data_IF_241747037307
#
_entry.id   IF_241747037307
#
_cell.length_a   1.000
_cell.length_b   1.000
_cell.length_c   1.000
_cell.angle_alpha   90.00
_cell.angle_beta   90.00
_cell.angle_gamma   90.00
#
_symmetry.space_group_name_H-M   'P 1'
#
loop_
_entity.id
_entity.type
_entity.pdbx_description
1 polymer ?
#
# COMPACT_ATOMS: atom_id res chain seq x y z
N UNK A 1 -17.00 -0.05 24.77
CA UNK A 1 -17.56 0.29 23.46
C UNK A 1 -17.30 -1.17 22.88
N UNK A 2 -18.28 -1.94 22.00
CA UNK A 2 -17.77 -3.23 21.10
C UNK A 2 -17.45 -3.12 19.84
N UNK A 3 -16.39 -4.16 19.90
CA UNK A 3 -15.29 -3.56 18.61
C UNK A 3 -16.49 -4.37 17.10
N UNK A 4 -17.64 -5.01 17.64
CA UNK A 4 -18.61 -5.44 16.36
C UNK A 4 -18.95 -4.42 15.27
N UNK A 5 -18.72 -2.90 15.13
CA UNK A 5 -19.04 -2.26 14.02
C UNK A 5 -18.26 -1.32 13.45
N UNK A 6 -17.02 -1.36 13.38
CA UNK A 6 -15.57 -1.11 13.22
C UNK A 6 -15.14 -0.84 11.33
N UNK A 7 -15.47 -0.29 10.92
CA UNK A 7 -14.66 -0.23 9.36
C UNK A 7 -13.25 -0.49 9.60
N UNK A 8 -12.37 -0.42 10.06
CA UNK A 8 -10.69 -0.61 10.85
C UNK A 8 -10.87 -0.99 11.67
N UNK A 9 -10.22 -2.05 11.40
CA UNK A 9 -9.98 -3.09 12.62
C UNK A 9 -8.99 -1.99 13.54
N UNK A 10 -9.04 -2.26 15.37
CA UNK A 10 -7.78 -1.81 16.29
C UNK A 10 -9.01 -1.06 17.41
N UNK A 11 -8.19 -0.37 17.90
CA UNK A 11 -8.54 0.65 19.40
C UNK A 11 -8.30 2.08 19.11
N UNK A 12 -9.52 2.87 19.22
CA UNK A 12 -9.58 4.06 19.70
C UNK A 12 -7.75 4.83 19.90
N UNK A 13 -7.00 5.48 19.75
CA UNK A 13 -6.36 6.40 20.34
C UNK A 13 -4.54 5.66 20.45
N UNK A 14 -4.67 4.20 19.94
CA UNK A 14 -4.15 2.98 20.18
C UNK A 14 -3.63 2.37 18.42
N UNK A 15 -2.33 3.41 17.87
CA UNK A 15 -2.10 2.33 16.43
C UNK A 15 -1.33 1.49 16.71
N UNK A 16 -1.31 0.13 16.08
CA UNK A 16 -0.25 -0.58 16.13
C UNK A 16 0.99 0.03 14.98
N UNK A 17 1.97 -0.57 15.46
CA UNK A 17 3.30 -0.81 14.75
C UNK A 17 3.01 -1.32 13.62
N UNK A 18 3.73 -1.32 12.33
CA UNK A 18 3.09 -2.21 10.97
C UNK A 18 4.63 -3.07 11.13
N UNK A 19 4.44 -4.33 10.82
CA UNK A 19 5.35 -5.42 10.47
C UNK A 19 4.84 -6.40 9.32
N UNK A 20 5.88 -6.15 8.10
CA UNK A 20 5.45 -6.91 6.83
C UNK A 20 5.33 -8.79 6.78
N UNK A 21 6.18 -8.36 8.01
CA UNK A 21 5.89 -10.22 8.30
C UNK A 21 4.91 -10.53 8.95
N UNK A 22 4.40 -10.05 10.11
CA UNK A 22 3.03 -10.23 10.82
C UNK A 22 1.97 -9.90 9.75
N UNK A 23 1.97 -8.90 8.99
CA UNK A 23 0.71 -8.52 7.90
C UNK A 23 0.88 -9.74 7.12
N UNK A 24 1.91 -10.57 6.58
CA UNK A 24 2.41 -12.00 5.85
C UNK A 24 1.60 -12.88 5.75
N UNK A 25 1.72 -13.21 7.86
CA UNK A 25 1.17 -14.30 8.30
C UNK A 25 -0.42 -14.03 8.59
N UNK A 26 -1.15 -12.54 8.87
CA UNK A 26 -2.20 -12.60 9.21
C UNK A 26 -3.09 -12.49 7.45
N UNK A 27 -2.53 -12.29 6.63
CA UNK A 27 -2.97 -12.68 4.72
C UNK A 27 -3.15 -13.75 4.76
N UNK A 28 -2.16 -14.49 4.90
CA UNK A 28 -2.28 -15.89 4.46
C UNK A 28 -3.48 -17.00 5.49
N UNK A 29 -3.63 -16.27 6.83
CA UNK A 29 -4.65 -16.43 7.66
C UNK A 29 -5.77 -16.40 7.22
N UNK A 30 -6.18 -14.86 6.31
CA UNK A 30 -7.57 -14.17 5.92
C UNK A 30 -7.75 -15.30 4.92
N UNK A 31 -6.82 -15.78 3.74
CA UNK A 31 -7.17 -16.33 2.71
C UNK A 31 -7.74 -17.74 2.97
N UNK A 32 -7.40 -18.68 4.26
CA UNK A 32 -7.91 -20.11 4.57
C UNK A 32 -7.06 -21.05 4.84
N UNK A 33 -5.36 -20.72 4.51
CA UNK A 33 -4.04 -20.90 4.31
C UNK A 33 -3.85 -20.54 6.19
N UNK A 34 -2.48 -21.74 6.90
CA UNK A 34 -1.69 -21.71 7.50
C UNK A 34 -0.90 -21.03 7.55
N UNK A 35 -0.63 -19.56 8.42
CA UNK A 35 0.36 -18.92 9.02
C UNK A 35 1.99 -19.16 8.32
N UNK A 36 2.22 -20.41 8.50
CA UNK A 36 3.73 -20.93 7.97
C UNK A 36 3.78 -21.40 6.35
N UNK A 37 2.44 -20.95 5.76
CA UNK A 37 2.22 -21.20 4.66
C UNK A 37 3.85 -19.96 4.14
N UNK A 38 4.20 -20.77 2.57
CA UNK A 38 5.33 -19.62 2.07
C UNK A 38 4.91 -18.62 1.22
N UNK A 39 4.83 -17.83 1.00
CA UNK A 39 4.08 -16.38 -0.25
C UNK A 39 5.76 -15.98 -0.80
N UNK A 40 6.66 -17.52 -1.35
CA UNK A 40 7.91 -17.05 -1.84
C UNK A 40 7.25 -16.36 -3.15
N UNK A 41 8.00 -15.43 -3.68
CA UNK A 41 7.42 -14.72 -4.93
C UNK A 41 6.53 -13.62 -4.90
N UNK A 42 6.06 -13.19 -3.25
CA UNK A 42 5.33 -11.87 -3.09
C UNK A 42 6.10 -11.13 -2.12
N UNK A 43 5.37 -10.06 -1.53
CA UNK A 43 5.74 -9.27 -0.09
C UNK A 43 4.48 -8.62 0.11
N UNK A 44 4.36 -8.80 1.25
CA UNK A 44 3.03 -8.22 1.99
C UNK A 44 3.33 -6.63 1.82
N UNK A 45 2.39 -5.91 1.08
CA UNK A 45 2.35 -4.60 1.24
C UNK A 45 1.27 -3.56 2.12
N UNK A 46 1.31 -2.96 2.96
CA UNK A 46 0.43 -2.34 3.76
C UNK A 46 -0.35 -1.24 2.64
N UNK A 47 -1.77 -1.10 3.16
CA UNK A 47 -2.38 -0.24 1.43
C UNK A 47 -2.08 1.10 2.57
N UNK A 48 -2.31 1.09 4.01
CA UNK A 48 -2.04 2.20 4.77
C UNK A 48 -0.57 1.98 4.87
N UNK A 49 0.58 2.87 4.43
CA UNK A 49 2.00 2.50 5.23
C UNK A 49 2.01 2.41 6.17
N UNK A 50 2.72 1.67 6.72
CA UNK A 50 3.05 0.98 8.34
C UNK A 50 4.00 2.24 8.67
N UNK A 51 4.66 3.34 7.65
CA UNK A 51 5.43 4.26 8.07
C UNK A 51 4.52 5.65 8.94
N UNK A 52 3.32 5.83 8.34
CA UNK A 52 2.58 6.60 8.60
C UNK A 52 1.32 5.81 9.68
N UNK A 53 1.93 5.22 10.65
CA UNK A 53 1.43 4.62 11.37
C UNK A 53 0.78 6.00 13.00
N UNK A 54 1.95 6.66 13.10
CA UNK A 54 1.90 8.09 13.50
C UNK A 54 1.05 9.21 13.71
N UNK A 55 0.52 8.96 12.32
CA UNK A 55 -0.38 10.31 11.34
C UNK A 55 -1.64 9.98 12.40
N UNK A 56 -2.03 11.81 12.82
CA UNK A 56 -2.94 12.14 13.61
C UNK A 56 -4.30 11.73 13.48
N UNK A 57 -4.57 11.81 12.63
CA UNK A 57 -5.87 10.66 12.12
C UNK A 57 -5.82 9.13 12.41
N UNK A 58 -4.79 8.57 11.86
CA UNK A 58 -4.50 6.83 12.18
C UNK A 58 -4.58 6.72 13.66
N UNK A 59 -3.78 7.41 14.13
CA UNK A 59 -3.83 7.43 15.98
C UNK A 59 -5.26 7.35 16.54
N UNK A 60 -5.76 8.99 15.89
CA UNK A 60 -7.25 8.77 16.54
C UNK A 60 -8.16 7.80 16.47
N UNK A 61 -8.69 6.92 15.37
CA UNK A 61 -8.83 6.29 14.59
C UNK A 61 -8.51 4.80 15.67
N UNK A 62 -6.73 4.72 15.35
CA UNK A 62 -6.25 3.45 16.47
C UNK A 62 -6.23 2.36 15.54
N UNK A 63 -5.72 2.56 14.31
CA UNK A 63 -5.54 1.24 13.16
C UNK A 63 -4.58 0.22 14.08
N UNK A 64 -5.19 -0.95 13.76
CA UNK A 64 -4.52 -1.82 13.74
C UNK A 64 -3.60 -2.69 12.14
N UNK A 65 -2.56 -1.55 11.49
CA UNK A 65 -1.60 -1.85 11.22
C UNK A 65 -1.46 -3.01 10.95
N UNK A 66 -1.44 -4.30 10.92
CA UNK A 66 -1.08 -5.47 10.75
C UNK A 66 -2.11 -6.20 10.06
N UNK A 67 -3.34 -5.96 10.28
CA UNK A 67 -4.69 -6.22 10.20
C UNK A 67 -4.57 -7.09 8.62
N UNK A 68 -5.07 -7.99 7.63
CA UNK A 68 -5.21 -8.73 6.82
C UNK A 68 -6.21 -7.50 6.18
N UNK A 69 -6.84 -6.78 6.63
CA UNK A 69 -7.78 -5.71 5.65
C UNK A 69 -6.86 -4.77 5.42
N UNK A 70 -6.15 -4.28 5.91
CA UNK A 70 -4.79 -3.16 5.73
C UNK A 70 -3.78 -3.99 4.26
N UNK A 71 -3.56 -4.98 4.22
CA UNK A 71 -2.92 -5.69 3.63
C UNK A 71 -3.60 -6.56 1.99
N UNK A 72 -1.98 -6.39 0.97
CA UNK A 72 -2.26 -7.17 -0.13
C UNK A 72 -0.74 -8.05 -0.30
N UNK A 73 -0.85 -9.27 -1.12
CA UNK A 73 0.53 -9.81 -1.36
C UNK A 73 0.31 -8.78 -2.93
N UNK A 74 1.59 -8.81 -3.01
CA UNK A 74 2.32 -7.96 -4.51
C UNK A 74 3.46 -8.46 -4.61
N UNK A 75 3.03 -9.10 -5.99
CA UNK A 75 4.51 -10.13 -6.61
C UNK A 75 5.96 -8.69 -6.64
N UNK A 76 6.78 -9.18 -6.17
CA UNK A 76 8.58 -8.67 -6.83
C UNK A 76 8.43 -9.07 -8.27
N UNK A 77 9.04 -7.92 -8.34
CA UNK A 77 9.48 -7.36 -9.72
C UNK A 77 10.19 -8.33 -10.23
N UNK A 78 9.44 -9.21 -11.69
CA UNK A 78 9.90 -9.97 -12.19
C UNK A 78 9.54 -9.82 -14.46
N UNK A 79 10.12 -10.28 -15.15
CA UNK A 79 10.16 -10.25 -16.35
C UNK A 79 8.46 -10.78 -16.50
N UNK A 80 7.91 -11.41 -16.02
CA UNK A 80 6.17 -11.74 -16.50
C UNK A 80 5.75 -10.50 -16.14
N UNK A 81 4.33 -10.90 -17.06
CA UNK A 81 3.43 -10.16 -17.02
C UNK A 81 2.39 -9.86 -15.97
N UNK A 82 2.29 -8.88 -15.14
CA UNK A 82 1.04 -9.31 -14.04
C UNK A 82 0.23 -7.85 -14.17
N UNK A 83 -0.92 -7.87 -13.57
CA UNK A 83 -1.91 -7.09 -13.38
C UNK A 83 -1.97 -6.75 -11.95
N UNK A 84 -1.21 -7.11 -11.25
CA UNK A 84 -1.03 -6.21 -9.87
C UNK A 84 0.03 -5.87 -9.81
N UNK A 85 0.32 -4.23 -9.14
CA UNK A 85 1.65 -3.52 -8.82
C UNK A 85 2.66 -4.25 -8.35
N UNK A 86 3.47 -4.29 -8.88
CA UNK A 86 5.32 -4.94 -8.01
C UNK A 86 5.49 -4.20 -7.10
N UNK A 87 5.67 -5.02 -6.14
CA UNK A 87 6.36 -4.36 -4.95
C UNK A 87 7.71 -5.16 -3.97
N UNK A 88 8.43 -4.27 -3.89
CA UNK A 88 10.07 -4.43 -3.47
C UNK A 88 10.48 -3.46 -2.15
N UNK A 89 10.19 -3.85 -1.36
CA UNK A 89 10.58 -2.53 0.02
C UNK A 89 10.17 -1.31 -0.33
N UNK A 90 10.77 -0.25 0.19
CA UNK A 90 10.11 1.19 0.19
C UNK A 90 10.13 2.08 -0.84
N UNK A 91 8.61 2.60 -1.06
CA UNK A 91 8.06 3.50 -1.68
C UNK A 91 7.53 4.69 -1.85
N UNK A 92 8.57 5.74 -1.57
CA UNK A 92 8.36 7.16 -1.49
C UNK A 92 7.23 7.59 -1.86
N UNK A 93 6.69 7.57 -2.60
CA UNK A 93 5.83 7.98 -3.54
C UNK A 93 4.33 8.07 -3.01
N UNK A 94 3.63 6.55 -3.40
CA UNK A 94 3.06 6.07 -2.66
C UNK A 94 3.10 6.86 -1.22
N UNK A 95 4.13 6.48 -0.60
CA UNK A 95 3.30 6.96 1.32
C UNK A 95 3.32 8.58 1.32
N UNK A 96 3.90 9.35 0.25
CA UNK A 96 3.44 10.78 0.23
C UNK A 96 2.40 11.11 -0.16
N UNK A 97 1.66 10.59 -1.32
CA UNK A 97 0.04 10.57 -1.44
C UNK A 97 -0.92 10.11 -0.44
N UNK A 98 -0.40 9.02 0.26
CA UNK A 98 -1.42 8.44 1.07
C UNK A 98 -1.47 9.51 2.17
N UNK A 99 -0.15 9.69 3.14
CA UNK A 99 0.22 10.77 3.94
C UNK A 99 -0.61 12.03 3.69
N UNK A 100 -0.73 12.84 2.45
CA UNK A 100 -1.66 13.92 1.55
C UNK A 100 -3.35 13.73 1.98
N UNK A 101 -3.18 12.46 1.44
CA UNK A 101 -4.76 12.13 1.87
C UNK A 101 -5.15 12.30 2.75
N UNK A 102 -4.49 11.65 3.91
CA UNK A 102 -4.74 11.60 5.51
C UNK A 102 -4.52 13.03 5.81
N UNK A 103 -4.03 14.18 5.59
CA UNK A 103 -3.90 15.46 5.68
C UNK A 103 -4.62 16.32 5.49
N UNK A 104 -5.66 15.86 4.51
CA UNK A 104 -6.70 16.85 3.67
C UNK A 104 -8.14 16.43 5.16
N UNK A 105 -7.97 15.70 5.89
CA UNK A 105 -9.18 14.54 6.21
C UNK A 105 -8.87 15.59 8.00
N UNK A 106 -10.38 16.25 8.47
CA UNK A 106 -10.07 17.18 9.51
C UNK A 106 -10.54 15.92 10.88
N UNK A 107 -9.00 16.61 11.44
CA UNK A 107 -8.66 15.85 12.85
C UNK A 107 -9.72 16.09 13.83
N UNK A 108 -10.36 16.60 13.50
CA UNK A 108 -11.44 17.17 15.17
C UNK A 108 -12.52 16.21 14.62
N UNK A 109 -12.99 15.64 13.67
CA UNK A 109 -14.12 14.71 13.31
C UNK A 109 -14.21 13.31 14.04
N UNK A 110 -15.52 13.23 14.12
CA UNK A 110 -16.05 12.00 15.35
C UNK A 110 -15.36 10.89 14.98
N UNK A 111 -14.52 9.78 15.30
CA UNK A 111 -13.96 9.02 15.10
C UNK A 111 -14.41 7.67 14.16
N UNK A 112 -15.90 7.73 14.00
CA UNK A 112 -16.59 6.83 13.18
C UNK A 112 -16.50 7.48 11.67
N UNK A 113 -16.83 9.18 11.62
CA UNK A 113 -16.59 9.89 10.18
C UNK A 113 -15.04 9.47 9.73
N UNK A 114 -14.03 9.62 10.48
CA UNK A 114 -12.32 9.61 10.33
C UNK A 114 -12.61 7.87 9.33
N UNK A 115 -13.22 6.87 10.43
CA UNK A 115 -12.73 5.80 9.92
C UNK A 115 -13.45 5.31 8.77
N UNK A 116 -14.95 5.48 7.97
CA UNK A 116 -15.40 5.49 6.96
C UNK A 116 -14.43 6.30 6.18
N UNK A 117 -13.65 7.74 6.23
CA UNK A 117 -13.01 8.15 5.27
C UNK A 117 -11.58 7.51 4.74
N UNK A 118 -11.12 7.09 6.15
CA UNK A 118 -9.66 5.92 5.79
C UNK A 118 -10.03 4.46 5.46
N UNK A 119 -11.34 3.94 5.67
CA UNK A 119 -11.55 3.25 4.84
C UNK A 119 -11.58 3.22 3.08
N UNK A 120 -12.63 4.34 2.84
CA UNK A 120 -12.87 4.86 1.49
C UNK A 120 -11.34 5.02 0.94
N UNK A 121 -10.60 5.46 1.80
CA UNK A 121 -8.69 5.44 0.99
C UNK A 121 -8.11 4.32 1.22
N UNK A 122 -8.61 3.74 1.55
CA UNK A 122 -7.88 2.29 1.88
C UNK A 122 -8.67 1.57 0.58
N UNK A 123 -10.16 1.32 0.74
CA UNK A 123 -9.90 0.62 -0.57
C UNK A 123 -10.10 1.12 -1.96
N UNK A 124 -9.94 2.56 -2.04
CA UNK A 124 -9.36 2.93 -3.22
C UNK A 124 -7.90 3.29 -4.00
N UNK A 125 -7.03 2.80 -2.86
CA UNK A 125 -5.41 2.79 -2.94
C UNK A 125 -5.52 1.27 -3.48
N UNK A 126 -6.44 0.04 -2.35
CA UNK A 126 -6.15 -0.96 -2.68
C UNK A 126 -6.50 -1.25 -4.33
N UNK A 127 -7.63 -0.76 -4.78
CA UNK A 127 -8.00 -1.09 -6.37
C UNK A 127 -7.16 -0.48 -6.86
N UNK A 128 -6.23 0.64 -6.81
CA UNK A 128 -5.07 0.95 -7.52
C UNK A 128 -4.02 -0.17 -7.85
N UNK A 129 -3.28 -0.78 -6.49
CA UNK A 129 -2.54 -1.93 -6.89
C UNK A 129 -2.82 -3.33 -7.25
N UNK A 130 -4.00 -3.23 -7.14
CA UNK A 130 -4.82 -4.57 -7.83
C UNK A 130 -4.70 -4.34 -9.36
N UNK A 131 -5.18 -2.92 -9.91
CA UNK A 131 -5.00 -2.65 -11.02
C UNK A 131 -3.41 -2.48 -11.57
N UNK A 132 -2.52 -2.18 -11.30
CA UNK A 132 -1.31 -2.44 -11.39
C UNK A 132 -0.85 -0.91 -11.33
N UNK A 133 -1.13 -0.15 -10.56
CA UNK A 133 -0.40 1.38 -10.38
C UNK A 133 0.51 1.10 -9.85
N UNK A 134 2.06 1.90 -10.41
CA UNK A 134 2.96 2.06 -10.37
C UNK A 134 3.02 2.32 -8.68
N UNK A 135 4.21 1.82 -7.74
CA UNK A 135 4.31 2.23 -6.63
C UNK A 135 6.23 2.78 -6.13
N UNK A 136 6.52 2.67 -7.72
CA UNK A 136 7.98 3.43 -7.23
C UNK A 136 8.11 4.04 -8.88
N UNK A 137 8.60 5.37 -8.53
CA UNK A 137 9.05 6.20 -9.66
C UNK A 137 10.37 5.85 -10.69
N UNK A 138 9.84 5.86 -12.03
CA UNK A 138 10.69 5.75 -12.75
C UNK A 138 12.26 5.76 -12.55
N UNK A 139 12.88 5.36 -13.01
CA UNK A 139 14.63 5.06 -12.64
C UNK A 139 15.37 5.67 -14.40
N UNK A 140 14.68 5.68 -15.35
CA UNK A 140 14.92 5.65 -16.96
C UNK A 140 14.45 6.94 -17.19
N UNK A 141 15.10 7.82 -17.40
CA UNK A 141 14.98 9.09 -18.09
C UNK A 141 14.30 9.09 -19.39
N UNK A 142 14.58 8.46 -20.57
CA UNK A 142 13.72 8.33 -21.67
C UNK A 142 13.72 7.06 -22.10
N UNK A 143 12.52 6.38 -22.26
CA UNK A 143 11.94 5.37 -22.51
C UNK A 143 12.88 4.76 -23.55
N UNK A 144 12.07 5.74 -24.62
CA UNK A 144 12.33 4.77 -26.32
C UNK A 144 13.83 5.01 -26.06
N UNK A 145 14.93 5.94 -25.70
CA UNK A 145 16.32 5.67 -25.67
C UNK A 145 16.73 4.90 -25.49
N UNK A 146 16.14 4.56 -24.01
CA UNK A 146 16.69 3.14 -22.98
C UNK A 146 16.48 2.15 -23.83
N UNK A 147 15.34 1.56 -24.76
CA UNK A 147 15.09 0.53 -25.26
C UNK A 147 15.63 0.75 -26.22
N UNK A 148 16.00 1.64 -27.63
CA UNK A 148 16.83 2.39 -28.42
C UNK A 148 18.23 1.18 -28.22
N UNK A 149 18.88 1.89 -27.40
CA UNK A 149 20.10 1.60 -26.83
C UNK A 149 20.89 -0.07 -26.02
N UNK A 150 19.73 -0.82 -26.22
CA UNK A 150 19.56 -1.64 -25.98
C UNK A 150 20.13 -2.21 -23.91
N UNK A 151 20.22 -0.89 -23.48
CA UNK A 151 20.46 -0.27 -22.06
C UNK A 151 19.43 -1.30 -21.52
N UNK A 152 18.18 -1.81 -21.53
CA UNK A 152 17.06 -2.75 -21.08
C UNK A 152 17.91 -4.44 -20.56
N UNK A 153 19.05 -4.39 -21.67
CA UNK A 153 19.45 -5.68 -21.21
C UNK A 153 20.66 -6.02 -20.25
N UNK A 154 21.08 -4.60 -19.85
CA UNK A 154 22.26 -4.44 -18.95
C UNK A 154 21.22 -4.12 -17.26
N UNK A 155 19.91 -3.53 -17.54
CA UNK A 155 20.09 -3.34 -16.61
C UNK A 155 17.90 -4.00 -16.03
N UNK A 156 18.10 -4.77 -15.28
CA UNK A 156 17.76 -5.69 -14.80
C UNK A 156 16.04 -5.09 -14.40
N UNK A 157 14.65 -5.74 -14.65
CA UNK A 157 13.71 -4.98 -14.18
C UNK A 157 13.41 -4.72 -13.31
N UNK A 158 13.97 -4.63 -12.08
CA UNK A 158 13.30 -4.68 -10.72
C UNK A 158 14.37 -3.27 -10.35
N UNK A 159 14.90 -2.88 -11.22
CA UNK A 159 16.59 -1.63 -11.18
C UNK A 159 15.65 -0.10 -12.22
N UNK A 160 14.22 -1.08 -13.13
CA UNK A 160 13.97 0.45 -13.55
C UNK A 160 13.16 1.17 -13.35
N UNK A 161 12.65 0.99 -12.26
CA UNK A 161 11.39 1.28 -11.36
C UNK A 161 9.91 1.28 -11.99
N UNK A 162 8.78 2.03 -11.84
CA UNK A 162 7.13 1.58 -12.18
C UNK A 162 6.88 3.21 -13.03
N UNK A 163 7.37 4.22 -13.14
CA UNK A 163 6.75 5.34 -13.65
C UNK A 163 5.53 6.03 -12.20
N UNK A 164 5.68 6.07 -11.36
CA UNK A 164 5.09 5.84 -10.18
C UNK A 164 5.00 7.69 -10.04
N UNK A 165 4.17 8.56 -10.12
CA UNK A 165 4.13 10.23 -9.66
C UNK A 165 3.38 10.26 -8.58
N UNK A 166 3.40 11.64 -7.87
CA UNK A 166 2.15 12.02 -7.08
C UNK A 166 0.50 11.92 -7.54
N UNK A 167 1.55 12.73 -8.74
CA UNK A 167 -0.07 13.03 -9.85
C UNK A 167 -1.19 12.11 -10.50
N UNK A 168 -0.16 11.06 -10.85
CA UNK A 168 -0.74 9.98 -11.54
C UNK A 168 -1.57 9.34 -10.41
N UNK A 169 -1.23 8.88 -9.12
CA UNK A 169 -2.31 8.23 -7.85
C UNK A 169 -3.26 9.43 -6.87
N UNK A 170 -2.79 10.57 -7.35
CA UNK A 170 -3.82 11.90 -7.01
C UNK A 170 -5.00 11.66 -8.33
N UNK A 171 -4.67 11.49 -9.32
CA UNK A 171 -5.72 11.32 -10.25
C UNK A 171 -6.31 9.84 -10.26
N UNK A 172 -5.94 9.18 -9.58
CA UNK A 172 -6.60 7.51 -9.79
C UNK A 172 -7.92 7.99 -8.41
N UNK A 173 -6.92 8.52 -7.15
CA UNK A 173 -8.01 9.01 -5.84
C UNK A 173 -9.21 9.54 -5.87
N UNK A 174 -8.95 10.64 -6.88
CA UNK A 174 -10.01 11.51 -7.39
C UNK A 174 -11.53 11.10 -8.70
N UNK A 175 -10.85 9.39 -9.14
CA UNK A 175 -12.55 8.94 -9.55
C UNK A 175 -12.89 8.32 -8.62
#
# INVERSE_FOLDING_TARGET
MDNANRLIPGTPGNPTSGDPTKLGKNLLESMGLPRSTSWKGYQAQHIIPSQINKHPVIKKIGMEMNDSTNGIFLPIPSDDVSSLSRHRGFHSVYNNVVRKQLDKMDVNQDIAVLEKQVYELQQKLKKGVENGLPLYKTKINNIEEFYKSGKNKKLPVWNRGGGATEELWERWLSK
#
